data_IF_068733514526
#
_entry.id   IF_068733514526
#
_cell.length_a   1.000
_cell.length_b   1.000
_cell.length_c   1.000
_cell.angle_alpha   90.00
_cell.angle_beta   90.00
_cell.angle_gamma   90.00
#
_symmetry.space_group_name_H-M   'P 1'
#
loop_
_entity.id
_entity.type
_entity.pdbx_description
1 polymer ?
#
# COMPACT_ATOMS: atom_id res chain seq x y z
N UNK A 1 8.10 2.53 -4.44
CA UNK A 1 6.80 2.48 -4.48
C UNK A 1 6.06 1.30 -3.97
N UNK A 2 4.99 1.57 -3.26
CA UNK A 2 3.77 0.41 -2.32
C UNK A 2 2.56 0.60 -3.28
N UNK A 3 2.37 -0.56 -4.52
CA UNK A 3 1.59 -0.42 -5.24
C UNK A 3 0.47 -1.21 -4.26
N UNK A 4 -0.76 -0.73 -4.24
CA UNK A 4 -2.09 -1.62 -3.50
C UNK A 4 -3.17 -2.01 -4.47
N UNK A 5 -3.01 -2.80 -4.84
CA UNK A 5 -4.26 -3.54 -5.98
C UNK A 5 -5.37 -3.96 -5.27
N UNK A 6 -6.90 -4.45 -5.54
CA UNK A 6 -7.46 -5.38 -4.81
C UNK A 6 -6.74 -6.50 -5.05
N UNK A 7 -7.00 -7.87 -4.57
CA UNK A 7 -6.63 -9.13 -3.57
C UNK A 7 -6.17 -9.75 -4.91
N UNK A 8 -4.83 -9.53 -5.85
CA UNK A 8 -4.68 -10.06 -6.66
C UNK A 8 -3.35 -11.35 -6.24
N UNK A 9 -2.76 -11.47 -5.22
CA UNK A 9 -1.91 -11.75 -4.34
C UNK A 9 -1.65 -13.52 -4.75
N UNK A 10 -2.69 -14.25 -4.93
CA UNK A 10 -2.56 -15.57 -4.91
C UNK A 10 -1.67 -15.98 -6.56
N UNK A 11 -2.38 -15.33 -7.29
CA UNK A 11 -1.80 -15.83 -8.36
C UNK A 11 0.02 -16.17 -8.31
N UNK A 12 0.56 -14.81 -7.98
CA UNK A 12 2.27 -14.88 -7.72
C UNK A 12 2.44 -15.59 -6.74
N UNK A 13 2.05 -16.56 -5.99
CA UNK A 13 2.18 -17.54 -4.75
C UNK A 13 4.10 -17.91 -5.70
N UNK A 14 4.02 -18.36 -6.69
CA UNK A 14 5.23 -19.10 -6.74
C UNK A 14 6.50 -17.90 -7.81
N UNK A 15 6.21 -16.74 -8.08
CA UNK A 15 7.06 -15.77 -8.48
C UNK A 15 8.42 -15.79 -7.68
N UNK A 16 9.28 -15.10 -8.63
CA UNK A 16 10.91 -15.05 -7.96
C UNK A 16 10.44 -13.59 -6.76
N UNK A 17 9.95 -12.87 -7.11
CA UNK A 17 9.62 -11.75 -6.31
C UNK A 17 8.62 -11.72 -5.18
N UNK A 18 7.93 -12.85 -5.07
CA UNK A 18 7.38 -13.50 -4.10
C UNK A 18 8.24 -14.24 -3.30
N UNK A 19 9.05 -15.44 -3.47
CA UNK A 19 10.01 -16.01 -2.94
C UNK A 19 11.09 -15.71 -1.96
N UNK A 20 11.46 -14.44 -2.57
CA UNK A 20 12.65 -13.81 -1.68
C UNK A 20 12.36 -13.13 -0.79
N UNK A 21 10.77 -12.48 -0.85
CA UNK A 21 10.51 -12.06 0.36
C UNK A 21 10.08 -12.56 1.13
N UNK A 22 9.05 -14.18 1.20
CA UNK A 22 9.13 -15.07 1.53
C UNK A 22 10.34 -15.35 2.67
N UNK A 23 11.28 -16.05 2.41
CA UNK A 23 12.78 -16.22 2.51
C UNK A 23 13.70 -15.10 3.34
N UNK A 24 13.63 -13.78 3.28
CA UNK A 24 13.94 -12.89 3.58
C UNK A 24 12.98 -12.60 5.34
N UNK A 25 11.86 -12.99 4.89
CA UNK A 25 10.93 -12.58 6.30
C UNK A 25 10.98 -13.94 7.06
N UNK A 26 11.10 -15.35 7.08
CA UNK A 26 11.74 -16.43 7.57
C UNK A 26 12.84 -16.59 8.32
N UNK A 27 13.50 -15.57 7.69
CA UNK A 27 15.14 -15.29 8.14
C UNK A 27 15.33 -14.54 8.86
N UNK A 28 14.36 -13.17 9.10
CA UNK A 28 13.95 -12.56 9.91
C UNK A 28 13.45 -12.59 11.26
N UNK A 29 13.69 -13.22 12.67
CA UNK A 29 12.73 -13.57 13.84
C UNK A 29 11.92 -11.87 14.13
N UNK A 30 11.69 -11.18 13.27
CA UNK A 30 11.33 -10.30 13.53
C UNK A 30 9.99 -9.76 14.93
N UNK A 31 9.60 -9.61 16.30
CA UNK A 31 8.92 -9.61 16.66
C UNK A 31 8.32 -8.01 16.59
N UNK A 32 7.85 -7.68 15.51
CA UNK A 32 6.85 -6.57 15.01
C UNK A 32 5.84 -6.82 15.89
N UNK A 33 6.19 -5.99 17.20
CA UNK A 33 4.55 -6.18 18.00
C UNK A 33 3.62 -5.86 17.62
N UNK A 34 2.35 -6.94 17.35
CA UNK A 34 0.83 -6.31 16.65
C UNK A 34 0.48 -5.18 17.55
N UNK A 35 0.48 -3.83 17.26
CA UNK A 35 -0.06 -2.86 17.84
C UNK A 35 -1.39 -2.97 17.80
N UNK A 36 -2.20 -2.94 18.61
CA UNK A 36 -3.44 -2.28 18.20
C UNK A 36 -3.59 -1.10 17.09
N UNK A 37 -4.49 -1.39 15.98
CA UNK A 37 -4.69 0.08 15.44
C UNK A 37 -6.49 0.12 15.26
N UNK A 38 -6.97 0.82 16.44
CA UNK A 38 -8.30 1.49 16.21
C UNK A 38 -8.66 1.67 14.51
N UNK A 39 -9.23 1.01 13.89
CA UNK A 39 -9.51 1.49 12.41
C UNK A 39 -10.94 1.77 12.83
N UNK A 40 -11.21 3.60 12.48
CA UNK A 40 -12.70 4.14 12.11
C UNK A 40 -13.70 3.19 11.15
N UNK A 41 -14.54 2.51 11.53
CA UNK A 41 -15.59 1.67 11.15
C UNK A 41 -15.96 3.09 9.76
N UNK A 42 -15.30 2.70 8.51
CA UNK A 42 -15.88 3.66 7.18
C UNK A 42 -17.23 3.19 6.67
N UNK A 43 -18.19 4.45 6.79
CA UNK A 43 -19.86 4.42 6.25
C UNK A 43 -19.08 3.54 4.91
N UNK A 44 -19.85 2.90 4.63
CA UNK A 44 -20.48 1.79 3.16
C UNK A 44 -21.21 2.82 2.38
N UNK A 45 -20.58 3.62 1.07
CA UNK A 45 -21.14 4.53 -0.09
C UNK A 45 -22.53 3.27 -0.49
N UNK A 46 -23.92 3.86 -0.34
CA UNK A 46 -25.07 3.28 -0.85
C UNK A 46 -24.46 3.14 -2.61
N UNK A 47 -24.48 2.07 -3.42
CA UNK A 47 -23.85 1.56 -4.61
C UNK A 47 -22.59 1.76 -4.77
N UNK A 48 -21.97 1.81 -3.90
CA UNK A 48 -20.13 1.66 -4.35
C UNK A 48 -19.60 0.01 -4.66
N UNK A 49 -20.79 -0.44 -4.43
CA UNK A 49 -19.79 -2.09 -4.81
C UNK A 49 -19.57 -2.02 -5.82
N UNK A 50 -18.46 -3.61 -6.64
CA UNK A 50 -18.75 -4.06 -8.03
C UNK A 50 -19.75 -4.26 -8.05
N UNK A 51 -21.05 -3.82 -7.69
CA UNK A 51 -22.93 -4.32 -8.05
C UNK A 51 -23.41 -2.95 -8.89
N UNK A 52 -23.04 -3.53 -10.08
CA UNK A 52 -24.77 -2.74 -11.04
C UNK A 52 -26.21 -2.72 -10.34
N UNK A 53 -26.56 -1.69 -10.46
CA UNK A 53 -27.62 -1.49 -9.41
C UNK A 53 -28.85 -3.08 -10.04
N UNK A 54 -28.78 -3.29 -11.48
CA UNK A 54 -29.45 -4.43 -12.08
C UNK A 54 -28.72 -5.59 -11.23
N UNK A 55 -29.51 -6.62 -10.80
CA UNK A 55 -30.15 -7.95 -10.83
C UNK A 55 -28.80 -8.96 -10.08
N UNK A 56 -29.40 -9.18 -9.36
CA UNK A 56 -28.74 -10.68 -8.87
C UNK A 56 -27.08 -11.39 -9.20
N UNK A 57 -26.32 -10.08 -9.17
CA UNK A 57 -24.94 -10.38 -9.42
C UNK A 57 -24.24 -10.95 -8.47
N UNK A 58 -23.87 -12.10 -8.30
CA UNK A 58 -22.67 -12.59 -7.29
C UNK A 58 -21.63 -12.14 -7.46
N UNK A 59 -20.74 -11.70 -6.45
CA UNK A 59 -19.35 -11.44 -6.01
C UNK A 59 -18.45 -12.68 -6.99
N UNK A 60 -18.30 -11.59 -7.90
CA UNK A 60 -17.33 -12.48 -9.19
C UNK A 60 -15.74 -11.78 -8.61
N UNK A 61 -14.69 -12.66 -8.49
CA UNK A 61 -13.82 -12.12 -8.32
C UNK A 61 -13.03 -11.60 -10.19
N UNK A 62 -13.26 -10.53 -10.41
CA UNK A 62 -13.17 -10.15 -12.02
C UNK A 62 -11.33 -10.07 -12.04
N UNK A 63 -10.73 -9.52 -10.69
CA UNK A 63 -9.16 -9.65 -11.41
C UNK A 63 -8.29 -10.64 -10.58
N UNK A 64 -7.83 -11.85 -11.44
CA UNK A 64 -6.72 -12.49 -10.67
C UNK A 64 -5.15 -11.73 -10.39
N UNK A 65 -4.72 -11.40 -11.48
CA UNK A 65 -3.64 -10.69 -11.44
C UNK A 65 -3.62 -9.47 -12.14
N UNK A 66 -2.58 -8.76 -11.96
CA UNK A 66 -2.30 -7.18 -12.40
C UNK A 66 -2.29 -7.25 -13.73
N UNK A 67 -2.45 -5.91 -14.60
CA UNK A 67 -2.57 -5.66 -16.06
C UNK A 67 -0.83 -5.92 -16.51
N UNK A 68 -1.12 -6.51 -17.55
CA UNK A 68 -0.03 -7.13 -18.02
C UNK A 68 0.75 -6.03 -18.51
N UNK A 69 0.34 -4.75 -18.72
CA UNK A 69 1.51 -3.39 -18.69
C UNK A 69 2.21 -3.23 -17.92
N UNK A 70 2.23 -3.65 -16.82
CA UNK A 70 2.54 -3.11 -15.81
C UNK A 70 3.61 -3.87 -15.10
N UNK A 71 4.74 -4.27 -15.61
CA UNK A 71 5.77 -5.40 -15.40
C UNK A 71 6.57 -5.24 -13.94
N UNK A 72 6.63 -6.72 -13.49
CA UNK A 72 7.03 -6.90 -12.76
C UNK A 72 8.62 -7.42 -12.51
N UNK A 73 9.43 -6.52 -11.73
CA UNK A 73 11.20 -7.18 -12.12
C UNK A 73 11.62 -7.98 -11.41
N UNK A 74 12.67 -8.50 -11.04
CA UNK A 74 12.73 -10.12 -10.20
C UNK A 74 13.72 -9.20 -9.06
N UNK A 75 13.77 -7.98 -8.81
CA UNK A 75 14.16 -7.00 -7.82
C UNK A 75 12.38 -6.33 -6.72
N UNK A 76 11.38 -6.61 -7.60
CA UNK A 76 10.41 -5.96 -7.47
C UNK A 76 9.93 -6.98 -5.89
N UNK A 77 9.17 -6.37 -5.15
CA UNK A 77 8.71 -7.25 -3.84
C UNK A 77 6.91 -7.36 -3.71
N UNK A 78 6.93 -8.68 -3.85
CA UNK A 78 5.57 -9.08 -3.57
C UNK A 78 5.12 -9.23 -2.07
N UNK A 79 4.21 -8.63 -1.73
CA UNK A 79 4.11 -9.29 -0.39
C UNK A 79 2.18 -9.91 -0.10
N UNK A 80 2.06 -10.40 0.97
CA UNK A 80 0.82 -10.85 1.14
C UNK A 80 -0.05 -9.65 1.74
N UNK A 81 -1.42 -9.99 1.05
CA UNK A 81 -2.54 -9.36 1.22
C UNK A 81 -3.05 -9.49 3.16
N UNK A 82 -2.46 -10.70 3.64
CA UNK A 82 -2.59 -10.49 4.50
C UNK A 82 -2.03 -10.13 5.93
N UNK A 83 -2.40 -10.56 7.38
CA UNK A 83 -1.39 -10.04 7.96
C UNK A 83 -0.08 -10.17 8.16
N UNK A 84 0.43 -11.24 7.07
CA UNK A 84 1.97 -11.58 6.94
C UNK A 84 2.70 -10.69 6.27
N UNK A 85 1.54 -9.94 5.34
CA UNK A 85 2.49 -8.52 4.61
C UNK A 85 3.01 -8.20 5.48
N UNK A 86 2.33 -7.82 6.68
CA UNK A 86 3.18 -6.37 7.69
C UNK A 86 4.87 -6.79 8.13
N UNK A 87 4.66 -7.96 8.41
CA UNK A 87 5.86 -8.37 8.37
C UNK A 87 6.69 -8.44 7.00
N UNK A 88 6.20 -8.80 6.31
CA UNK A 88 7.03 -8.67 4.80
C UNK A 88 7.53 -7.29 4.29
N UNK A 89 6.60 -6.23 5.16
CA UNK A 89 7.16 -5.06 4.44
C UNK A 89 7.43 -4.44 5.19
N UNK A 90 7.92 -4.41 6.39
CA UNK A 90 8.61 -3.94 7.27
C UNK A 90 9.78 -4.75 7.05
N UNK A 91 10.60 -5.92 6.65
CA UNK A 91 11.63 -6.58 6.33
C UNK A 91 12.12 -6.32 5.31
N UNK A 92 11.53 -6.10 4.33
CA UNK A 92 11.72 -5.01 2.76
C UNK A 92 12.78 -3.72 3.48
N UNK A 93 11.51 -3.02 4.20
CA UNK A 93 12.22 -1.77 4.99
C UNK A 93 13.28 -1.45 5.40
N UNK A 94 13.59 -2.72 6.37
CA UNK A 94 14.71 -2.35 6.84
C UNK A 94 15.47 -3.17 6.33
N UNK A 95 16.09 -4.05 5.24
CA UNK A 95 17.04 -4.62 4.58
C UNK A 95 17.58 -3.68 3.44
N UNK A 96 16.60 -3.27 2.58
CA UNK A 96 16.71 -1.91 1.61
C UNK A 96 16.99 -0.71 1.87
N UNK A 97 16.65 -0.27 3.86
CA UNK A 97 17.07 0.68 4.60
C UNK A 97 16.22 1.77 3.93
N UNK A 98 15.00 1.79 3.64
CA UNK A 98 13.92 2.46 2.48
C UNK A 98 13.74 3.59 3.70
N UNK A 99 13.42 5.18 3.51
CA UNK A 99 13.06 6.01 4.16
C UNK A 99 11.74 6.63 3.66
N UNK A 100 11.48 6.22 2.49
CA UNK A 100 10.30 6.88 2.11
C UNK A 100 9.59 5.90 1.36
N UNK A 101 8.36 6.07 1.62
CA UNK A 101 7.53 5.08 1.19
C UNK A 101 6.19 5.64 0.65
N UNK A 102 5.92 5.42 -1.21
CA UNK A 102 4.74 6.43 -1.61
C UNK A 102 4.08 5.22 -1.90
N UNK A 103 2.95 5.13 -1.50
CA UNK A 103 1.74 4.63 -1.76
C UNK A 103 0.93 5.01 -3.00
N UNK A 104 0.73 3.96 -3.89
CA UNK A 104 -0.11 3.95 -5.17
C UNK A 104 -1.23 2.42 -4.86
N UNK A 105 -2.28 3.16 -6.27
CA UNK A 105 -3.02 1.54 -6.37
C UNK A 105 -4.90 1.91 -5.98
N UNK A 106 -5.37 1.16 -5.62
CA UNK A 106 -7.33 1.37 -5.72
C UNK A 106 -7.39 0.59 -4.31
N UNK A 107 -8.59 1.29 -3.31
CA UNK A 107 -8.71 2.35 -3.01
C UNK A 107 -8.61 2.96 -1.57
N UNK A 108 -7.85 4.22 -1.97
CA UNK A 108 -7.63 5.41 -0.72
C UNK A 108 -7.55 4.82 0.47
N UNK A 109 -9.38 4.59 0.58
CA UNK A 109 -9.40 4.26 1.72
C UNK A 109 -10.22 2.71 1.95
N UNK A 110 -9.39 2.16 1.18
CA UNK A 110 -9.81 0.68 1.72
C UNK A 110 -8.39 -0.13 1.50
N UNK A 111 -7.96 -0.15 0.83
CA UNK A 111 -6.07 -0.81 0.07
C UNK A 111 -5.30 -0.17 0.40
N UNK A 112 -5.33 1.13 0.48
CA UNK A 112 -3.87 1.88 0.79
C UNK A 112 -3.85 2.38 2.24
N UNK A 113 -5.60 2.63 2.74
CA UNK A 113 -5.00 3.00 4.28
C UNK A 113 -5.63 2.54 4.90
N UNK A 114 -6.14 1.02 5.08
CA UNK A 114 -6.64 0.33 6.00
C UNK A 114 -6.42 -1.08 5.76
N UNK A 115 -5.33 -1.81 4.55
CA UNK A 115 -5.42 -2.86 4.61
C UNK A 115 -4.26 -3.47 5.47
N UNK A 116 -4.42 -4.90 5.65
CA UNK A 116 -2.45 -4.74 7.06
C UNK A 116 -1.98 -4.19 6.49
N UNK A 117 -1.01 -3.88 5.34
CA UNK A 117 0.46 -3.37 4.56
C UNK A 117 -0.06 -1.97 4.42
N UNK A 118 -1.30 -1.57 4.99
CA UNK A 118 -1.87 -0.33 4.56
C UNK A 118 -1.27 1.02 5.24
N UNK A 119 -1.26 2.07 4.52
CA UNK A 119 -0.61 3.40 5.32
C UNK A 119 -0.49 3.66 7.03
N UNK A 120 -2.00 3.33 7.74
CA UNK A 120 -2.16 3.69 8.80
C UNK A 120 -1.60 2.77 9.96
N UNK A 121 -1.47 1.68 9.38
CA UNK A 121 -0.68 0.39 10.31
C UNK A 121 1.09 0.65 9.85
N UNK A 122 0.96 1.24 9.11
CA UNK A 122 2.09 0.90 8.47
C UNK A 122 3.19 2.22 9.28
N UNK A 123 2.53 3.40 9.21
CA UNK A 123 3.21 4.44 10.16
C UNK A 123 2.88 3.90 11.02
N UNK A 124 2.35 3.33 11.93
CA UNK A 124 2.21 3.12 13.12
C UNK A 124 3.36 2.37 13.73
N UNK A 125 3.54 1.48 12.88
CA UNK A 125 4.63 0.52 13.24
C UNK A 125 5.97 0.82 12.70
N UNK A 126 6.29 1.58 11.87
CA UNK A 126 7.54 2.05 10.81
C UNK A 126 7.73 3.03 11.68
N UNK A 127 7.23 4.79 12.12
CA UNK A 127 7.91 5.61 12.50
C UNK A 127 8.85 5.52 13.68
N UNK A 128 7.92 4.53 14.60
CA UNK A 128 8.57 4.29 15.49
C UNK A 128 9.86 3.50 15.58
N UNK A 129 10.19 2.62 14.91
CA UNK A 129 11.38 2.09 14.24
C UNK A 129 12.67 2.54 13.57
N UNK A 130 12.01 3.57 12.61
CA UNK A 130 12.55 4.68 11.95
C UNK A 130 12.26 5.98 11.92
N UNK A 131 12.97 6.91 12.68
CA UNK A 131 12.65 8.18 13.03
C UNK A 131 12.30 9.22 11.62
N UNK A 132 13.58 8.42 10.74
CA UNK A 132 13.22 9.30 9.46
C UNK A 132 12.42 8.93 8.15
N UNK A 133 11.36 8.20 8.57
CA UNK A 133 10.26 7.54 7.69
C UNK A 133 9.11 8.70 7.36
N UNK A 134 9.56 8.90 6.17
CA UNK A 134 8.46 9.01 5.39
C UNK A 134 7.38 8.46 4.99
N UNK A 135 5.94 8.98 4.87
CA UNK A 135 4.75 8.31 3.54
C UNK A 135 3.83 8.89 2.96
N UNK A 136 4.37 8.80 1.75
CA UNK A 136 3.30 9.51 0.76
C UNK A 136 2.23 8.99 0.41
N UNK A 137 0.98 9.49 -0.56
CA UNK A 137 0.03 9.28 -0.88
C UNK A 137 0.37 9.87 -2.30
N UNK A 138 0.24 9.20 -3.02
CA UNK A 138 0.18 9.38 -4.39
C UNK A 138 -1.33 10.05 -5.15
N UNK A 139 -1.40 11.29 -5.21
CA UNK A 139 -3.40 11.31 -5.60
C UNK A 139 -3.21 10.68 -6.71
N UNK A 140 -2.52 11.37 -8.26
CA UNK A 140 -3.32 10.95 -9.51
C UNK A 140 -2.86 9.30 -9.95
N UNK A 141 -2.48 8.58 -8.89
CA UNK A 141 -2.74 7.52 -9.14
C UNK A 141 -3.17 6.63 -7.89
N UNK A 142 -4.22 7.37 -7.66
CA UNK A 142 -5.04 6.91 -6.41
C UNK A 142 -6.61 6.91 -6.79
N UNK A 143 -7.52 5.57 -6.80
CA UNK A 143 -9.34 5.82 -6.84
C UNK A 143 -9.91 5.87 -5.35
N UNK A 144 -10.36 6.79 -5.13
CA UNK A 144 -11.50 6.61 -3.81
C UNK A 144 -12.95 5.80 -4.00
N UNK A 145 -13.02 4.58 -3.31
CA UNK A 145 -14.01 4.27 -3.47
C UNK A 145 -15.50 5.28 -2.32
N UNK A 146 -15.38 5.52 -1.52
CA UNK A 146 -16.31 6.44 -0.41
C UNK A 146 -15.83 7.89 -0.86
N UNK A 147 -16.67 8.60 -1.35
CA UNK A 147 -16.58 10.21 -1.22
C UNK A 147 -17.57 10.31 0.06
N UNK A 148 -16.63 10.43 1.30
CA UNK A 148 -16.85 11.22 2.74
C UNK A 148 -16.19 12.87 1.86
N UNK A 149 -16.87 13.61 2.08
CA UNK A 149 -15.74 15.06 1.86
C UNK A 149 -14.34 14.90 2.84
N UNK A 150 -13.54 14.61 2.02
CA UNK A 150 -12.21 14.84 2.77
C UNK A 150 -11.59 15.63 2.02
N UNK A 151 -11.73 17.05 3.13
CA UNK A 151 -10.95 17.87 2.91
C UNK A 151 -9.38 17.58 2.40
N UNK A 152 -8.82 18.01 2.05
CA UNK A 152 -7.31 17.31 1.31
C UNK A 152 -6.57 17.74 2.30
N UNK A 153 -7.23 18.03 3.54
CA UNK A 153 -6.25 19.50 4.42
C UNK A 153 -5.37 18.92 5.31
N UNK A 154 -5.69 17.73 5.96
CA UNK A 154 -5.24 16.41 7.11
C UNK A 154 -5.81 15.08 7.38
N UNK A 155 -5.72 14.15 6.20
CA UNK A 155 -5.53 12.77 6.77
C UNK A 155 -4.69 12.55 7.69
N UNK A 156 -5.45 12.24 8.74
CA UNK A 156 -4.37 11.62 9.80
C UNK A 156 -3.14 11.57 10.34
N UNK A 157 -2.50 13.14 10.54
CA UNK A 157 -1.22 13.04 10.84
C UNK A 157 -0.23 12.56 10.24
N UNK A 158 -0.42 12.48 8.97
CA UNK A 158 0.43 11.68 7.64
C UNK A 158 1.08 13.16 7.14
N UNK A 159 2.37 12.82 6.44
CA UNK A 159 3.89 13.73 6.35
C UNK A 159 3.23 14.54 5.36
N UNK A 160 2.74 14.01 4.27
CA UNK A 160 2.12 14.73 3.00
C UNK A 160 1.15 13.87 2.12
N UNK A 161 0.51 14.40 1.52
CA UNK A 161 -0.52 13.92 0.45
C UNK A 161 -0.14 14.78 -1.00
N UNK A 162 0.46 14.19 -2.22
CA UNK A 162 1.33 14.45 -2.87
C UNK A 162 0.37 14.53 -4.14
N UNK A 163 -0.08 15.67 -5.03
CA UNK A 163 -0.09 15.18 -6.93
C UNK A 163 1.23 14.81 -7.42
N UNK A 164 1.32 14.70 -8.38
CA UNK A 164 2.62 14.25 -9.33
C UNK A 164 3.24 14.95 -8.99
N UNK A 165 2.81 16.51 -9.23
CA UNK A 165 3.78 17.83 -9.48
C UNK A 165 4.42 18.34 -8.08
N UNK A 166 3.39 18.09 -6.55
CA UNK A 166 4.07 18.14 -5.70
C UNK A 166 5.33 16.92 -5.37
N UNK A 167 5.13 16.05 -5.23
CA UNK A 167 5.81 14.57 -5.28
C UNK A 167 7.17 15.28 -6.09
N UNK A 168 7.03 15.36 -7.78
CA UNK A 168 8.77 15.73 -8.29
C UNK A 168 9.32 17.07 -7.48
N UNK A 169 8.57 18.03 -7.24
CA UNK A 169 9.35 19.32 -6.60
C UNK A 169 9.88 18.82 -5.33
N UNK A 170 9.15 18.06 -4.65
CA UNK A 170 9.95 17.61 -3.06
C UNK A 170 10.80 16.54 -3.30
N UNK A 171 11.08 15.51 -3.82
CA UNK A 171 12.24 14.57 -4.43
C UNK A 171 13.29 15.17 -4.91
N UNK A 172 13.04 16.08 -5.88
CA UNK A 172 14.07 16.96 -6.52
C UNK A 172 15.08 17.80 -5.47
N UNK A 173 14.54 18.03 -4.80
CA UNK A 173 15.20 18.92 -3.56
C UNK A 173 16.00 18.14 -2.34
N UNK A 174 15.85 16.80 -2.62
CA UNK A 174 16.39 16.07 -1.81
C UNK A 174 17.62 15.09 -2.83
N UNK A 175 18.28 15.50 -3.17
CA UNK A 175 19.71 14.92 -4.08
C UNK A 175 19.98 14.00 -4.46
N UNK A 176 18.94 13.31 -4.21
CA UNK A 176 19.13 10.94 -4.25
C UNK A 176 18.29 10.41 -5.07
N UNK A 177 17.95 10.79 -6.34
CA UNK A 177 16.68 10.39 -7.00
C UNK A 177 17.42 10.31 -8.76
N UNK A 178 18.01 9.75 -9.13
CA UNK A 178 18.06 9.10 -10.99
C UNK A 178 17.08 8.07 -11.24
N UNK A 179 16.34 8.89 -12.13
CA UNK A 179 15.42 7.72 -12.48
C UNK A 179 16.43 7.21 -14.04
N UNK A 180 16.42 6.14 -14.10
CA UNK A 180 17.42 5.46 -15.23
C UNK A 180 16.39 4.39 -16.16
#
# INVERSE_FOLDING_TARGET
VVFAPSEVTEYYKNFTSRKWVVNLTSSLTSNFKRKSVRYRRLKRVPGSGTRCPDDNAFEHKVWSKQNQHIDIYPEDAIISSRLTGVNELCAIVSKKQLKDLIYVGVHLNFCILYRPFGLIRMSAVLKPLFSKSNFYVLLDLTDAFYFETVEHKQIYGYSVILNNTALFSNLCRSSDLFFT
#
